data_IF_601749009009
#
_entry.id   IF_601749009009
#
_cell.length_a   1.000
_cell.length_b   1.000
_cell.length_c   1.000
_cell.angle_alpha   90.00
_cell.angle_beta   90.00
_cell.angle_gamma   90.00
#
_symmetry.space_group_name_H-M   'P 1'
#
loop_
_entity.id
_entity.type
_entity.pdbx_description
1 polymer ?
2 non-polymer ?
3 non-polymer ?
4 water ?
#
# COMPACT_ATOMS: atom_id res chain seq x y z
N UNK A 1 -16.87 -6.86 -5.75
CA UNK A 1 -16.23 -7.20 -4.44
C UNK A 1 -15.21 -6.11 -4.04
N UNK A 2 -14.46 -5.57 -4.95
CA UNK A 2 -13.38 -4.57 -4.57
C UNK A 2 -13.90 -3.14 -4.67
N UNK A 3 -15.14 -2.96 -5.08
CA UNK A 3 -15.55 -1.66 -5.65
C UNK A 3 -15.49 -0.52 -4.67
N UNK A 4 -15.67 -0.72 -3.37
CA UNK A 4 -15.61 0.42 -2.45
C UNK A 4 -14.17 0.96 -2.27
N UNK A 5 -13.16 0.17 -2.69
CA UNK A 5 -11.78 0.64 -2.66
C UNK A 5 -11.42 1.51 -3.85
N UNK A 6 -12.23 1.49 -4.91
CA UNK A 6 -11.82 2.14 -6.15
C UNK A 6 -11.90 3.66 -6.00
N UNK A 7 -10.97 4.34 -6.63
CA UNK A 7 -10.97 5.78 -6.69
C UNK A 7 -9.62 6.35 -6.32
N UNK A 8 -9.63 7.66 -6.04
CA UNK A 8 -8.43 8.42 -5.76
C UNK A 8 -8.46 8.77 -4.26
N UNK A 9 -7.35 8.52 -3.60
CA UNK A 9 -7.22 8.60 -2.15
C UNK A 9 -6.00 9.43 -1.79
N UNK A 10 -6.10 10.28 -0.79
CA UNK A 10 -5.03 11.17 -0.35
C UNK A 10 -4.62 10.82 1.06
N UNK A 11 -3.31 10.77 1.36
CA UNK A 11 -2.85 10.48 2.74
C UNK A 11 -3.22 11.65 3.66
N UNK A 12 -3.88 11.29 4.79
CA UNK A 12 -4.32 12.24 5.84
C UNK A 12 -3.85 11.89 7.26
N UNK A 13 -3.22 10.74 7.49
CA UNK A 13 -2.63 10.42 8.81
C UNK A 13 -1.60 9.32 8.61
N UNK A 14 -0.46 9.36 9.33
CA UNK A 14 0.51 8.26 9.27
C UNK A 14 1.10 8.02 10.65
N UNK A 15 1.12 6.74 11.04
CA UNK A 15 1.68 6.31 12.32
C UNK A 15 2.70 5.20 12.06
N UNK A 16 3.91 5.40 12.58
CA UNK A 16 4.95 4.38 12.59
C UNK A 16 5.51 4.05 11.20
N UNK A 17 5.37 4.95 10.23
CA UNK A 17 5.95 4.66 8.91
C UNK A 17 7.48 4.59 8.98
N UNK A 18 8.11 5.43 9.80
CA UNK A 18 9.55 5.31 9.92
C UNK A 18 9.96 3.95 10.46
N UNK A 19 9.24 3.42 11.45
CA UNK A 19 9.56 2.10 11.96
C UNK A 19 9.49 1.06 10.85
N UNK A 20 8.44 1.14 10.05
CA UNK A 20 8.25 0.18 8.95
C UNK A 20 9.39 0.29 7.94
N UNK A 21 9.69 1.49 7.50
CA UNK A 21 10.78 1.70 6.55
C UNK A 21 12.11 1.21 7.11
N UNK A 22 12.36 1.53 8.37
CA UNK A 22 13.63 1.13 8.95
C UNK A 22 13.73 -0.39 9.00
N UNK A 23 12.63 -1.07 9.33
CA UNK A 23 12.62 -2.53 9.37
C UNK A 23 12.98 -3.13 8.02
N UNK A 24 12.55 -2.47 6.94
CA UNK A 24 12.87 -2.87 5.56
C UNK A 24 14.27 -2.47 5.14
N UNK A 25 15.04 -1.77 5.98
CA UNK A 25 16.39 -1.37 5.63
C UNK A 25 16.49 -0.13 4.78
N UNK A 26 15.45 0.68 4.74
CA UNK A 26 15.49 1.94 4.00
C UNK A 26 16.44 2.91 4.71
N UNK A 27 17.30 3.57 3.94
CA UNK A 27 18.27 4.50 4.50
C UNK A 27 17.65 5.75 5.08
N UNK A 28 18.41 6.43 5.97
CA UNK A 28 17.88 7.57 6.72
C UNK A 28 17.36 8.66 5.82
N UNK A 29 18.10 8.94 4.76
CA UNK A 29 17.74 10.12 3.93
C UNK A 29 16.44 9.87 3.23
N UNK A 30 16.25 8.65 2.73
CA UNK A 30 14.99 8.27 2.08
C UNK A 30 13.86 8.29 3.11
N UNK A 31 14.09 7.75 4.30
CA UNK A 31 13.06 7.78 5.34
C UNK A 31 12.64 9.21 5.63
N UNK A 32 13.63 10.05 5.73
CA UNK A 32 13.41 11.45 6.03
C UNK A 32 12.47 12.11 5.00
N UNK A 33 12.74 11.98 3.69
CA UNK A 33 11.87 12.53 2.65
C UNK A 33 10.52 11.86 2.67
N UNK A 34 10.52 10.53 2.76
CA UNK A 34 9.26 9.77 2.77
C UNK A 34 8.35 10.23 3.91
N UNK A 35 8.88 10.59 5.05
CA UNK A 35 8.08 10.97 6.24
C UNK A 35 7.32 12.29 6.02
N UNK A 36 7.68 13.07 5.01
CA UNK A 36 7.01 14.34 4.76
C UNK A 36 6.20 14.30 3.46
N UNK A 37 6.13 13.15 2.88
CA UNK A 37 5.44 13.02 1.61
C UNK A 37 3.97 12.64 1.90
N UNK A 38 3.05 13.13 1.05
CA UNK A 38 1.63 12.75 1.21
C UNK A 38 1.17 12.16 -0.12
N UNK A 39 1.32 10.89 -0.31
CA UNK A 39 0.98 10.34 -1.58
C UNK A 39 -0.51 10.35 -1.88
N UNK A 40 -0.76 10.20 -3.17
CA UNK A 40 -2.07 9.91 -3.72
C UNK A 40 -2.07 8.50 -4.24
N UNK A 41 -3.08 7.74 -3.85
CA UNK A 41 -3.24 6.36 -4.29
C UNK A 41 -4.48 6.28 -5.16
N UNK A 42 -4.33 5.73 -6.39
CA UNK A 42 -5.43 5.60 -7.32
C UNK A 42 -5.63 4.12 -7.56
N UNK A 43 -6.84 3.63 -7.29
CA UNK A 43 -7.17 2.20 -7.48
C UNK A 43 -8.27 2.14 -8.54
N UNK A 44 -7.99 1.44 -9.64
CA UNK A 44 -8.97 1.33 -10.72
C UNK A 44 -9.05 -0.12 -11.18
N UNK A 45 -10.22 -0.47 -11.73
CA UNK A 45 -10.33 -1.85 -12.27
C UNK A 45 -10.84 -1.78 -13.71
N UNK A 46 -10.51 -2.84 -14.42
CA UNK A 46 -10.90 -3.04 -15.82
C UNK A 46 -11.13 -4.55 -15.86
N UNK A 47 -12.39 -4.98 -15.75
CA UNK A 47 -12.64 -6.40 -15.63
C UNK A 47 -11.97 -6.92 -14.39
N UNK A 48 -11.25 -8.01 -14.54
CA UNK A 48 -10.62 -8.61 -13.36
C UNK A 48 -9.25 -8.02 -13.10
N UNK A 49 -8.81 -7.02 -13.85
CA UNK A 49 -7.47 -6.45 -13.62
C UNK A 49 -7.61 -5.16 -12.80
N UNK A 50 -6.92 -5.14 -11.67
CA UNK A 50 -6.81 -3.93 -10.85
C UNK A 50 -5.47 -3.26 -11.11
N UNK A 51 -5.50 -1.94 -11.13
CA UNK A 51 -4.29 -1.15 -11.22
C UNK A 51 -4.25 -0.20 -10.02
N UNK A 52 -3.12 -0.21 -9.34
CA UNK A 52 -2.92 0.59 -8.11
C UNK A 52 -1.71 1.47 -8.36
N UNK A 53 -1.98 2.77 -8.45
CA UNK A 53 -0.96 3.80 -8.64
C UNK A 53 -0.71 4.47 -7.32
N UNK A 54 0.56 4.77 -7.01
CA UNK A 54 0.91 5.57 -5.84
C UNK A 54 1.82 6.68 -6.32
N UNK A 55 1.37 7.93 -6.15
CA UNK A 55 2.04 9.09 -6.71
C UNK A 55 2.50 10.02 -5.60
N UNK A 56 3.68 10.59 -5.76
CA UNK A 56 4.16 11.59 -4.81
C UNK A 56 5.19 12.46 -5.47
N UNK A 57 5.66 13.47 -4.71
CA UNK A 57 6.75 14.31 -5.12
C UNK A 57 8.11 13.62 -5.08
N UNK A 58 8.21 12.45 -4.49
CA UNK A 58 9.48 11.76 -4.30
C UNK A 58 9.57 10.53 -5.20
N UNK A 59 8.74 9.56 -4.97
CA UNK A 59 8.70 8.30 -5.74
C UNK A 59 7.27 8.08 -6.24
N UNK A 60 7.16 7.42 -7.39
CA UNK A 60 5.88 6.92 -7.94
C UNK A 60 5.99 5.41 -8.14
N UNK A 61 4.89 4.70 -8.01
CA UNK A 61 4.78 3.30 -8.38
C UNK A 61 3.46 3.03 -9.09
N UNK A 62 3.43 1.93 -9.82
CA UNK A 62 2.19 1.42 -10.40
C UNK A 62 2.32 -0.09 -10.48
N UNK A 63 1.26 -0.79 -10.07
CA UNK A 63 1.15 -2.23 -10.23
C UNK A 63 -0.21 -2.56 -10.86
N UNK A 64 -0.24 -3.63 -11.65
CA UNK A 64 -1.48 -4.21 -12.13
C UNK A 64 -1.48 -5.70 -11.78
N UNK A 65 -2.65 -6.20 -11.41
CA UNK A 65 -2.75 -7.56 -10.95
C UNK A 65 -4.20 -8.03 -11.05
N UNK A 66 -4.35 -9.34 -11.07
CA UNK A 66 -5.62 -10.01 -10.85
C UNK A 66 -5.67 -10.51 -9.42
N UNK A 67 -6.81 -10.37 -8.71
CA UNK A 67 -6.91 -10.89 -7.38
C UNK A 67 -6.61 -12.38 -7.41
N UNK A 68 -5.81 -12.82 -6.44
CA UNK A 68 -5.54 -14.22 -6.28
C UNK A 68 -4.54 -14.82 -7.24
N UNK A 69 -3.84 -14.00 -8.01
CA UNK A 69 -2.85 -14.48 -8.98
C UNK A 69 -1.52 -13.78 -8.67
N UNK A 70 -0.49 -14.55 -8.44
CA UNK A 70 0.82 -13.99 -8.10
C UNK A 70 1.35 -13.12 -9.25
N UNK A 71 2.08 -12.08 -8.89
CA UNK A 71 2.72 -11.20 -9.86
C UNK A 71 4.08 -10.78 -9.31
N UNK A 72 4.99 -10.48 -10.24
CA UNK A 72 6.24 -9.87 -9.86
C UNK A 72 6.02 -8.39 -9.61
N UNK A 73 6.77 -7.84 -8.63
CA UNK A 73 6.67 -6.44 -8.27
C UNK A 73 8.05 -5.93 -7.89
N UNK A 74 8.31 -4.69 -8.24
CA UNK A 74 9.50 -3.96 -7.77
C UNK A 74 9.00 -2.77 -6.96
N UNK A 75 9.24 -2.81 -5.66
CA UNK A 75 8.62 -1.85 -4.77
C UNK A 75 9.28 -0.48 -4.85
N UNK A 76 8.67 0.49 -4.14
CA UNK A 76 9.16 1.86 -4.17
C UNK A 76 10.59 1.97 -3.67
N UNK A 77 10.95 1.07 -2.73
CA UNK A 77 12.29 0.98 -2.16
C UNK A 77 13.15 -0.08 -2.86
N UNK A 78 12.76 -0.45 -4.08
CA UNK A 78 13.56 -1.31 -5.00
C UNK A 78 13.70 -2.78 -4.58
N UNK A 79 12.81 -3.28 -3.73
CA UNK A 79 12.79 -4.73 -3.50
C UNK A 79 12.10 -5.42 -4.67
N UNK A 80 12.68 -6.54 -5.10
CA UNK A 80 12.07 -7.38 -6.13
C UNK A 80 11.37 -8.53 -5.42
N UNK A 81 10.04 -8.50 -5.46
CA UNK A 81 9.23 -9.37 -4.63
C UNK A 81 8.23 -10.16 -5.48
N UNK A 82 7.72 -11.23 -4.87
CA UNK A 82 6.62 -12.02 -5.40
C UNK A 82 5.39 -11.61 -4.62
N UNK A 83 4.35 -11.18 -5.29
CA UNK A 83 3.20 -10.55 -4.65
C UNK A 83 1.91 -11.25 -5.01
N UNK A 84 0.96 -11.15 -4.09
CA UNK A 84 -0.42 -11.58 -4.36
C UNK A 84 -1.34 -10.67 -3.58
N UNK A 85 -2.46 -10.33 -4.18
CA UNK A 85 -3.48 -9.48 -3.53
C UNK A 85 -4.78 -10.28 -3.53
N UNK A 86 -5.50 -10.30 -2.42
CA UNK A 86 -6.73 -11.05 -2.24
C UNK A 86 -7.66 -10.23 -1.35
N UNK A 87 -8.95 -10.52 -1.39
CA UNK A 87 -9.90 -9.99 -0.40
C UNK A 87 -10.06 -10.98 0.73
N UNK A 88 -9.99 -10.48 1.95
CA UNK A 88 -10.06 -11.33 3.15
C UNK A 88 -10.87 -10.56 4.16
N UNK A 89 -12.05 -11.01 4.48
CA UNK A 89 -12.85 -10.28 5.45
C UNK A 89 -13.21 -8.90 4.99
N UNK A 90 -13.32 -8.71 3.68
CA UNK A 90 -13.61 -7.39 3.11
C UNK A 90 -12.40 -6.47 2.99
N UNK A 91 -11.25 -6.93 3.40
CA UNK A 91 -10.01 -6.17 3.35
C UNK A 91 -9.22 -6.60 2.12
N UNK A 92 -8.55 -5.62 1.54
CA UNK A 92 -7.70 -5.89 0.40
C UNK A 92 -6.32 -6.21 0.98
N UNK A 93 -5.84 -7.48 0.88
CA UNK A 93 -4.62 -7.94 1.54
C UNK A 93 -3.56 -8.18 0.47
N UNK A 94 -2.44 -7.52 0.67
CA UNK A 94 -1.36 -7.62 -0.32
C UNK A 94 -0.18 -8.19 0.46
N UNK A 95 0.30 -9.31 -0.07
CA UNK A 95 1.42 -10.00 0.57
C UNK A 95 2.60 -9.98 -0.40
N UNK A 96 3.75 -9.52 0.08
CA UNK A 96 5.00 -9.51 -0.69
C UNK A 96 5.98 -10.47 -0.03
N UNK A 97 6.66 -11.26 -0.86
CA UNK A 97 7.65 -12.26 -0.41
C UNK A 97 8.96 -12.04 -1.15
N UNK A 98 10.07 -12.06 -0.43
CA UNK A 98 11.38 -11.97 -1.06
C UNK A 98 12.43 -12.45 -0.05
N UNK A 99 13.41 -13.19 -0.52
CA UNK A 99 14.54 -13.56 0.37
C UNK A 99 14.04 -14.30 1.63
N UNK A 100 12.89 -14.98 1.55
CA UNK A 100 12.32 -15.62 2.72
C UNK A 100 11.57 -14.67 3.67
N UNK A 101 11.61 -13.38 3.44
CA UNK A 101 10.89 -12.36 4.20
C UNK A 101 9.50 -12.20 3.65
N UNK A 102 8.62 -11.61 4.45
CA UNK A 102 7.31 -11.20 4.03
C UNK A 102 6.96 -9.84 4.60
N UNK A 103 6.10 -9.13 3.87
CA UNK A 103 5.42 -7.97 4.45
C UNK A 103 4.02 -7.97 3.90
N UNK A 104 3.09 -7.48 4.72
CA UNK A 104 1.70 -7.33 4.32
C UNK A 104 1.30 -5.87 4.30
N UNK A 105 0.49 -5.56 3.31
CA UNK A 105 -0.12 -4.24 3.12
C UNK A 105 -1.61 -4.49 3.09
N UNK A 106 -2.32 -4.15 4.17
CA UNK A 106 -3.73 -4.51 4.33
C UNK A 106 -4.55 -3.23 4.28
N UNK A 107 -5.53 -3.18 3.40
CA UNK A 107 -6.41 -2.01 3.27
C UNK A 107 -7.82 -2.37 3.70
N UNK A 108 -8.39 -1.49 4.49
CA UNK A 108 -9.78 -1.67 4.88
C UNK A 108 -10.45 -0.33 4.96
N UNK A 109 -11.74 -0.39 4.79
CA UNK A 109 -12.57 0.81 4.81
C UNK A 109 -13.21 0.89 6.15
N UNK A 110 -13.02 1.98 6.81
CA UNK A 110 -13.63 2.29 8.13
C UNK A 110 -14.20 3.71 8.02
N UNK A 111 -15.52 3.76 8.23
CA UNK A 111 -16.29 5.03 8.17
C UNK A 111 -15.89 5.80 6.90
N UNK A 112 -15.73 5.14 5.75
CA UNK A 112 -15.42 5.82 4.48
C UNK A 112 -13.97 6.19 4.26
N UNK A 113 -13.11 5.96 5.23
CA UNK A 113 -11.67 6.20 5.10
C UNK A 113 -11.00 4.88 4.79
N UNK A 114 -9.90 4.97 4.05
CA UNK A 114 -9.13 3.78 3.73
C UNK A 114 -7.94 3.73 4.69
N UNK A 115 -7.88 2.64 5.45
CA UNK A 115 -6.83 2.43 6.45
C UNK A 115 -5.90 1.37 5.87
N UNK A 116 -4.65 1.75 5.69
CA UNK A 116 -3.58 0.89 5.20
C UNK A 116 -2.70 0.51 6.38
N UNK A 117 -2.60 -0.79 6.67
CA UNK A 117 -1.75 -1.29 7.72
C UNK A 117 -0.59 -2.04 7.07
N UNK A 118 0.62 -1.62 7.37
CA UNK A 118 1.85 -2.15 6.80
C UNK A 118 2.57 -2.88 7.92
N UNK A 119 2.88 -4.17 7.75
CA UNK A 119 3.55 -4.95 8.78
C UNK A 119 4.80 -5.60 8.20
N UNK A 120 5.93 -5.43 8.85
CA UNK A 120 7.17 -6.15 8.49
C UNK A 120 7.92 -6.36 9.79
N UNK A 121 8.38 -7.58 10.01
CA UNK A 121 9.03 -7.85 11.30
C UNK A 121 8.02 -7.61 12.40
N UNK A 122 8.41 -6.82 13.39
CA UNK A 122 7.50 -6.41 14.44
C UNK A 122 6.86 -5.06 14.17
N UNK A 123 7.30 -4.35 13.15
CA UNK A 123 6.83 -2.98 12.87
C UNK A 123 5.43 -3.03 12.26
N UNK A 124 4.57 -2.16 12.80
CA UNK A 124 3.20 -2.04 12.33
C UNK A 124 2.91 -0.56 12.12
N UNK A 125 2.69 -0.18 10.87
CA UNK A 125 2.41 1.19 10.47
C UNK A 125 0.95 1.29 10.03
N UNK A 126 0.28 2.36 10.43
CA UNK A 126 -1.09 2.59 10.01
C UNK A 126 -1.16 3.94 9.31
N UNK A 127 -1.68 3.90 8.09
CA UNK A 127 -1.81 5.13 7.33
C UNK A 127 -3.25 5.25 6.91
N UNK A 128 -3.73 6.47 6.97
CA UNK A 128 -5.12 6.75 6.67
C UNK A 128 -5.22 7.62 5.44
N UNK A 129 -6.10 7.22 4.53
CA UNK A 129 -6.33 7.91 3.28
C UNK A 129 -7.80 8.34 3.21
N UNK A 130 -8.02 9.51 2.69
CA UNK A 130 -9.41 10.01 2.45
C UNK A 130 -9.64 10.03 0.94
N UNK A 131 -10.91 9.84 0.58
CA UNK A 131 -11.30 9.80 -0.84
C UNK A 131 -11.31 11.22 -1.42
N UNK A 132 -10.77 11.36 -2.56
CA UNK A 132 -10.93 12.54 -3.41
C UNK A 132 -12.18 12.40 -4.32
N UNK A 133 -12.89 13.50 -4.47
CA UNK A 133 -14.10 13.59 -5.27
C UNK A 133 -13.71 13.53 -6.71
#
# INVERSE_FOLDING_TARGET
>A
MVDAFLGTWKLVDSKNFDDYMKSLGVGFATRQVASMTKPTTIIEKNGDILTLKTHSTFKNTEISFKLGVEFDETTADDRKVKSIVTLDGGKLVHLQKWDGQETTLVRELIDGKLILTLTHGTAVCTRTYEKEA
#
